data_IF_348143450086
#
_entry.id   IF_348143450086
#
_cell.length_a   1.000
_cell.length_b   1.000
_cell.length_c   1.000
_cell.angle_alpha   90.00
_cell.angle_beta   90.00
_cell.angle_gamma   90.00
#
_symmetry.space_group_name_H-M   'P 1'
#
loop_
_entity.id
_entity.type
_entity.pdbx_description
1 polymer ?
#
# COMPACT_ATOMS: atom_id res chain seq x y z
N UNK A 1 -4.84 96.80 -24.07
CA UNK A 1 -6.29 96.09 -25.17
C UNK A 1 -5.76 94.43 -24.36
N UNK A 2 -7.12 93.81 -24.64
CA UNK A 2 -7.73 92.32 -24.13
C UNK A 2 -7.28 91.44 -25.18
N UNK A 3 -6.63 90.37 -25.26
CA UNK A 3 -6.21 89.16 -26.28
C UNK A 3 -6.89 88.24 -25.13
N UNK A 4 -8.02 87.89 -24.62
CA UNK A 4 -8.54 86.50 -24.61
C UNK A 4 -7.91 85.11 -25.44
N UNK A 5 -7.04 84.01 -24.96
CA UNK A 5 -6.66 82.87 -25.43
C UNK A 5 -7.39 81.49 -24.85
N UNK A 6 -8.70 81.62 -25.40
CA UNK A 6 -9.55 79.90 -24.59
C UNK A 6 -8.89 79.15 -24.24
N UNK A 7 -8.40 78.27 -23.52
CA UNK A 7 -8.33 77.08 -23.05
C UNK A 7 -9.20 76.12 -23.87
N UNK A 8 -9.05 75.37 -24.84
CA UNK A 8 -9.63 74.52 -26.00
C UNK A 8 -9.89 72.77 -25.20
N UNK A 9 -11.32 72.65 -24.18
CA UNK A 9 -11.49 71.54 -23.85
C UNK A 9 -11.50 70.48 -24.40
N UNK A 10 -10.39 69.81 -24.54
CA UNK A 10 -11.19 68.04 -25.30
C UNK A 10 -12.16 67.57 -25.08
N UNK A 11 -13.20 67.17 -26.43
CA UNK A 11 -14.59 66.31 -26.01
C UNK A 11 -14.01 64.98 -26.07
N UNK A 12 -14.36 64.30 -24.85
CA UNK A 12 -14.20 62.74 -24.48
C UNK A 12 -15.34 62.18 -25.68
N UNK A 13 -14.75 61.48 -26.50
CA UNK A 13 -15.69 60.60 -27.68
C UNK A 13 -16.08 59.78 -26.64
N UNK A 14 -17.71 59.45 -26.49
CA UNK A 14 -18.22 58.15 -25.90
C UNK A 14 -17.85 56.87 -26.39
N UNK A 15 -17.31 55.71 -25.15
CA UNK A 15 -17.19 54.66 -25.78
C UNK A 15 -18.28 54.11 -25.42
N UNK A 16 -18.80 52.94 -26.74
CA UNK A 16 -19.61 52.36 -27.18
C UNK A 16 -19.59 51.09 -25.70
N UNK A 17 -20.81 51.09 -25.14
CA UNK A 17 -21.17 49.50 -24.55
C UNK A 17 -21.05 48.52 -25.55
N UNK A 18 -20.30 47.63 -25.54
CA UNK A 18 -20.52 45.84 -26.03
C UNK A 18 -21.25 45.36 -25.61
N UNK A 19 -22.64 45.13 -26.08
CA UNK A 19 -23.77 44.45 -25.38
C UNK A 19 -23.19 42.98 -25.61
N UNK A 20 -22.69 42.31 -24.51
CA UNK A 20 -22.47 40.90 -24.61
C UNK A 20 -23.99 40.20 -24.77
N UNK A 21 -23.83 39.60 -26.29
CA UNK A 21 -24.67 38.29 -26.49
C UNK A 21 -24.70 37.40 -25.20
N UNK A 22 -25.77 36.83 -24.44
CA UNK A 22 -25.52 35.98 -24.09
C UNK A 22 -25.70 34.56 -25.11
N UNK A 23 -24.72 33.66 -24.99
CA UNK A 23 -24.82 32.14 -25.54
C UNK A 23 -25.72 31.68 -24.79
N UNK A 24 -27.11 31.45 -25.39
CA UNK A 24 -27.77 30.50 -24.25
C UNK A 24 -26.94 29.06 -25.32
N UNK A 25 -26.93 28.06 -24.32
CA UNK A 25 -26.66 26.87 -24.62
C UNK A 25 -27.97 26.29 -25.22
N UNK A 26 -27.91 25.12 -26.16
CA UNK A 26 -28.57 24.95 -26.62
C UNK A 26 -29.34 23.48 -25.70
N UNK A 27 -30.50 23.99 -25.82
CA UNK A 27 -31.42 22.77 -24.60
C UNK A 27 -30.84 21.57 -25.26
N UNK A 28 -30.08 20.55 -24.64
CA UNK A 28 -30.30 18.94 -24.85
C UNK A 28 -31.45 18.01 -25.04
N UNK A 29 -32.22 18.26 -25.98
CA UNK A 29 -33.74 17.44 -26.95
C UNK A 29 -33.11 15.85 -26.53
N UNK A 30 -33.87 15.79 -24.85
CA UNK A 30 -34.13 14.25 -24.93
C UNK A 30 -35.00 13.38 -26.01
N UNK A 31 -34.24 12.63 -26.68
CA UNK A 31 -35.03 11.69 -27.55
C UNK A 31 -35.75 10.65 -26.78
N UNK A 32 -36.93 10.21 -27.22
CA UNK A 32 -37.88 8.98 -26.60
C UNK A 32 -36.88 7.63 -26.65
N UNK A 33 -35.58 7.50 -27.34
CA UNK A 33 -34.71 6.52 -27.48
C UNK A 33 -33.61 6.52 -26.26
N UNK A 34 -33.33 8.21 -25.82
CA UNK A 34 -32.12 8.14 -24.74
C UNK A 34 -33.42 7.48 -22.97
N UNK A 35 -34.49 7.96 -23.09
CA UNK A 35 -35.14 7.69 -22.26
C UNK A 35 -35.76 6.12 -22.10
N UNK A 36 -35.42 5.52 -22.86
CA UNK A 36 -35.81 4.41 -23.30
C UNK A 36 -34.58 3.34 -22.76
N UNK A 37 -33.01 3.63 -23.23
CA UNK A 37 -31.55 3.09 -23.03
C UNK A 37 -31.69 3.66 -21.21
N UNK A 38 -32.31 4.52 -21.03
CA UNK A 38 -31.87 5.11 -19.67
C UNK A 38 -32.49 4.31 -18.69
N UNK A 39 -34.05 3.89 -19.45
CA UNK A 39 -34.70 2.81 -18.59
C UNK A 39 -34.49 1.64 -18.24
N UNK A 40 -33.73 1.00 -19.71
CA UNK A 40 -32.75 -0.14 -19.30
C UNK A 40 -32.14 -0.21 -18.80
N UNK A 41 -31.02 0.96 -18.58
CA UNK A 41 -29.89 0.49 -17.76
C UNK A 41 -30.49 0.83 -16.17
N UNK A 42 -31.36 1.70 -16.33
CA UNK A 42 -31.87 1.56 -14.61
C UNK A 42 -32.37 0.09 -14.41
N UNK A 43 -33.31 -0.50 -15.58
CA UNK A 43 -33.85 -2.04 -14.59
C UNK A 43 -32.17 -3.05 -14.55
N UNK A 44 -31.37 -2.64 -15.29
CA UNK A 44 -29.95 -3.70 -15.34
C UNK A 44 -29.44 -3.40 -14.03
N UNK A 45 -29.18 -2.27 -13.81
CA UNK A 45 -28.92 -1.42 -12.27
C UNK A 45 -29.68 -2.43 -11.33
N UNK A 46 -31.10 -2.10 -11.32
CA UNK A 46 -32.10 -2.56 -10.67
C UNK A 46 -31.45 -4.28 -9.91
N UNK A 47 -31.82 -5.09 -11.17
CA UNK A 47 -31.62 -6.54 -11.13
C UNK A 47 -30.09 -6.40 -10.27
N UNK A 48 -28.78 -6.09 -10.69
CA UNK A 48 -28.02 -5.81 -10.34
C UNK A 48 -27.47 -5.69 -8.66
N UNK A 49 -28.57 -4.89 -8.44
CA UNK A 49 -28.98 -4.13 -6.75
C UNK A 49 -29.46 -5.21 -6.17
N UNK A 50 -30.36 -5.50 -6.58
CA UNK A 50 -31.39 -7.04 -6.49
C UNK A 50 -30.19 -8.17 -6.11
N UNK A 51 -29.38 -8.29 -6.97
CA UNK A 51 -28.32 -9.87 -6.41
C UNK A 51 -27.32 -9.25 -5.56
N UNK A 52 -26.82 -8.53 -5.35
CA UNK A 52 -26.26 -7.44 -5.04
C UNK A 52 -26.96 -7.75 -2.93
N UNK A 53 -28.12 -7.41 -3.06
CA UNK A 53 -28.65 -7.28 -2.22
C UNK A 53 -29.46 -9.29 -2.01
N UNK A 54 -29.51 -10.15 -2.50
CA UNK A 54 -29.75 -11.25 -2.62
C UNK A 54 -28.09 -12.05 -2.17
N UNK A 55 -27.15 -11.25 -2.72
CA UNK A 55 -26.02 -12.01 -2.04
C UNK A 55 -25.44 -11.60 -0.59
N UNK A 56 -26.01 -10.14 -0.46
CA UNK A 56 -25.34 -9.86 0.91
C UNK A 56 -26.94 -10.39 1.81
N UNK A 57 -28.06 -10.72 1.87
CA UNK A 57 -28.45 -11.82 2.77
C UNK A 57 -28.58 -12.95 2.46
N UNK A 58 -28.08 -13.58 1.66
CA UNK A 58 -27.33 -15.20 1.57
C UNK A 58 -26.53 -15.17 2.02
N UNK A 59 -25.33 -13.78 2.47
CA UNK A 59 -24.32 -14.30 3.29
C UNK A 59 -24.28 -13.52 4.69
N UNK A 60 -25.65 -13.17 4.96
CA UNK A 60 -26.03 -12.99 6.02
C UNK A 60 -26.64 -14.32 6.95
N UNK A 61 -27.10 -15.36 6.77
CA UNK A 61 -26.84 -16.63 7.64
C UNK A 61 -25.72 -17.27 7.47
N UNK A 62 -24.59 -16.63 7.36
CA UNK A 62 -23.73 -16.96 7.94
C UNK A 62 -22.36 -16.32 8.60
N UNK A 63 -23.10 -16.04 9.66
CA UNK A 63 -22.65 -15.05 10.74
C UNK A 63 -23.29 -15.11 11.94
N UNK A 64 -23.67 -16.29 12.59
CA UNK A 64 -24.06 -16.29 14.04
C UNK A 64 -23.41 -17.53 14.60
N UNK A 65 -21.91 -16.99 15.00
CA UNK A 65 -21.03 -18.01 16.32
C UNK A 65 -21.42 -16.91 17.47
N UNK A 66 -22.11 -17.46 18.25
CA UNK A 66 -22.22 -17.04 19.66
C UNK A 66 -21.42 -18.13 19.95
N UNK A 67 -20.72 -17.84 21.85
CA UNK A 67 -19.88 -18.87 22.05
C UNK A 67 -19.73 -20.16 22.74
N UNK A 68 -19.17 -21.08 22.25
CA UNK A 68 -19.09 -22.40 22.84
C UNK A 68 -18.24 -22.25 23.66
N UNK A 69 -17.76 -23.09 24.84
CA UNK A 69 -17.42 -23.43 26.13
C UNK A 69 -17.33 -22.27 27.29
N UNK A 70 -18.59 -22.36 28.21
CA UNK A 70 -18.56 -22.74 29.37
C UNK A 70 -19.72 -23.41 30.20
N UNK A 71 -19.71 -24.15 30.81
CA UNK A 71 -20.93 -24.74 31.48
C UNK A 71 -22.60 -25.77 31.08
N UNK A 72 -22.05 -26.54 30.86
CA UNK A 72 -23.42 -27.30 31.38
C UNK A 72 -23.24 -28.36 32.31
N UNK A 73 -24.18 -27.79 33.80
CA UNK A 73 -24.47 -28.62 34.52
C UNK A 73 -25.19 -29.84 33.80
N UNK A 74 -24.60 -30.56 33.87
CA UNK A 74 -25.58 -31.81 34.28
C UNK A 74 -25.82 -32.58 35.57
N UNK A 75 -26.70 -32.65 35.73
CA UNK A 75 -27.47 -33.11 36.52
C UNK A 75 -27.39 -34.59 37.21
N UNK A 76 -26.91 -34.93 38.54
CA UNK A 76 -26.49 -36.56 38.45
C UNK A 76 -27.51 -36.73 39.04
N UNK A 77 -28.44 -37.27 37.95
CA UNK A 77 -29.53 -38.17 38.28
C UNK A 77 -29.57 -39.54 37.00
N UNK A 78 -28.86 -39.70 36.40
CA UNK A 78 -29.30 -40.56 35.35
C UNK A 78 -28.08 -41.66 34.57
N UNK A 79 -26.60 -41.19 35.48
CA UNK A 79 -25.80 -42.47 35.71
C UNK A 79 -25.67 -43.55 36.07
N UNK A 80 -26.71 -43.55 37.07
CA UNK A 80 -26.99 -44.75 37.74
C UNK A 80 -27.96 -45.69 37.07
N UNK A 81 -27.91 -46.38 36.26
CA UNK A 81 -28.95 -47.24 35.37
C UNK A 81 -28.20 -48.26 34.22
N UNK A 82 -27.19 -47.72 34.12
CA UNK A 82 -26.44 -48.54 32.48
C UNK A 82 -24.76 -49.15 32.88
N UNK A 83 -24.50 -49.23 34.32
CA UNK A 83 -23.61 -49.69 35.13
C UNK A 83 -23.58 -51.09 35.60
N UNK A 84 -24.74 -52.28 34.76
CA UNK A 84 -24.93 -53.23 35.65
C UNK A 84 -24.76 -54.28 34.30
N UNK A 85 -23.90 -54.44 33.13
CA UNK A 85 -23.79 -55.54 32.25
C UNK A 85 -22.90 -55.11 31.69
N UNK A 86 -21.66 -55.36 31.68
CA UNK A 86 -20.40 -55.34 31.70
C UNK A 86 -19.02 -55.29 32.01
N UNK A 87 -18.91 -56.09 33.28
CA UNK A 87 -17.90 -56.26 34.18
C UNK A 87 -17.49 -57.87 33.32
N UNK A 88 -16.75 -57.82 33.30
CA UNK A 88 -15.74 -58.96 32.78
C UNK A 88 -15.87 -59.26 30.93
N UNK A 89 -14.59 -58.37 30.20
CA UNK A 89 -13.89 -58.24 29.50
C UNK A 89 -12.86 -57.10 28.84
N UNK A 90 -12.10 -57.81 29.73
CA UNK A 90 -10.71 -57.57 29.35
C UNK A 90 -10.41 -55.80 29.27
N UNK A 91 -10.02 -54.60 29.89
CA UNK A 91 -9.60 -53.45 29.95
C UNK A 91 -8.03 -53.70 29.56
N UNK A 92 -8.35 -53.35 27.96
CA UNK A 92 -7.26 -53.08 27.32
C UNK A 92 -6.23 -52.02 27.45
N UNK A 93 -5.18 -52.19 28.85
CA UNK A 93 -4.36 -51.20 29.30
C UNK A 93 -3.75 -50.87 27.92
N UNK A 94 -3.35 -51.28 26.69
CA UNK A 94 -2.60 -50.60 25.68
C UNK A 94 -3.47 -49.08 24.90
N UNK A 95 -4.95 -49.22 24.99
CA UNK A 95 -5.69 -48.79 24.53
C UNK A 95 -5.88 -47.45 25.13
N UNK A 96 -5.80 -46.95 26.33
CA UNK A 96 -5.87 -46.22 27.45
C UNK A 96 -4.34 -45.71 27.94
N UNK A 97 -3.08 -46.36 27.67
CA UNK A 97 -1.89 -45.95 26.94
C UNK A 97 -1.55 -45.36 25.72
N UNK A 98 -2.20 -45.59 25.36
CA UNK A 98 -2.35 -45.01 23.52
C UNK A 98 -2.55 -43.85 23.17
N UNK A 99 -4.03 -43.54 23.96
CA UNK A 99 -4.95 -42.14 23.92
C UNK A 99 -3.91 -41.41 25.05
N UNK A 100 -3.15 -41.80 25.68
CA UNK A 100 -2.25 -41.13 26.78
C UNK A 100 -1.05 -40.46 25.91
N UNK A 101 -0.74 -41.46 25.34
CA UNK A 101 0.54 -41.52 24.21
C UNK A 101 0.24 -40.23 23.89
N UNK A 102 -0.94 -40.66 22.90
CA UNK A 102 -1.23 -39.30 21.72
C UNK A 102 -1.87 -38.16 22.13
N UNK A 103 -2.28 -37.95 23.28
CA UNK A 103 -2.67 -36.91 24.32
C UNK A 103 -1.46 -35.88 24.61
N UNK A 104 -0.38 -36.61 25.17
CA UNK A 104 1.05 -36.26 25.02
C UNK A 104 1.71 -35.54 24.03
N UNK A 105 1.52 -36.22 23.00
CA UNK A 105 1.93 -35.56 21.71
C UNK A 105 1.17 -34.71 20.86
N UNK A 106 0.16 -34.43 21.11
CA UNK A 106 -0.42 -33.29 20.92
C UNK A 106 -0.71 -31.99 21.63
N UNK A 107 -0.05 -31.86 23.10
CA UNK A 107 0.56 -31.30 23.69
C UNK A 107 1.46 -30.56 23.45
N UNK A 108 2.74 -31.53 23.20
CA UNK A 108 4.21 -31.39 22.65
C UNK A 108 4.08 -30.61 21.13
N UNK A 109 3.44 -30.53 20.18
CA UNK A 109 3.07 -30.43 19.00
C UNK A 109 2.17 -29.01 19.45
N UNK A 110 1.42 -28.77 20.11
CA UNK A 110 1.01 -27.43 19.85
C UNK A 110 1.99 -26.60 20.95
N UNK A 111 2.55 -26.99 21.87
CA UNK A 111 3.85 -26.08 22.70
C UNK A 111 4.77 -26.21 21.67
N UNK A 112 5.11 -26.49 21.00
CA UNK A 112 6.60 -26.62 19.60
C UNK A 112 5.59 -25.22 19.02
N UNK A 113 4.78 -25.13 18.69
CA UNK A 113 4.05 -24.61 17.39
C UNK A 113 4.36 -22.80 18.28
N UNK A 114 3.17 -23.04 19.22
CA UNK A 114 3.75 -21.85 20.24
C UNK A 114 5.09 -21.05 20.43
N UNK A 115 6.46 -22.26 20.77
CA UNK A 115 7.17 -21.65 20.92
C UNK A 115 8.32 -21.16 19.51
N UNK A 116 7.84 -21.89 18.73
CA UNK A 116 7.99 -21.17 17.09
C UNK A 116 7.35 -20.15 16.77
N UNK A 117 6.40 -20.20 17.16
CA UNK A 117 5.85 -18.99 16.39
C UNK A 117 6.09 -17.52 17.05
N UNK A 118 6.30 -17.93 18.36
CA UNK A 118 7.15 -17.02 19.72
C UNK A 118 8.69 -16.44 19.45
N UNK A 119 9.39 -17.46 18.64
CA UNK A 119 10.53 -17.09 18.21
C UNK A 119 10.78 -16.31 17.55
N UNK A 120 9.77 -17.07 16.09
CA UNK A 120 9.26 -15.96 15.11
C UNK A 120 8.86 -14.38 14.88
N UNK A 121 7.83 -14.53 16.37
CA UNK A 121 7.33 -13.06 16.68
C UNK A 121 8.89 -12.40 17.13
N UNK A 122 9.51 -12.99 17.50
CA UNK A 122 10.94 -11.80 18.02
C UNK A 122 12.15 -11.88 17.63
N UNK A 123 11.83 -12.94 16.07
CA UNK A 123 12.81 -12.59 15.04
C UNK A 123 12.33 -11.55 13.71
N UNK A 124 10.79 -11.39 14.09
CA UNK A 124 10.36 -10.85 13.11
C UNK A 124 10.71 -9.14 12.58
N UNK A 125 10.51 -8.92 11.31
CA UNK A 125 11.38 -7.51 10.73
C UNK A 125 10.49 -6.98 10.10
N UNK A 126 10.47 -5.66 10.13
CA UNK A 126 9.46 -4.34 9.54
C UNK A 126 10.40 -3.61 9.14
N UNK A 127 10.48 -3.38 7.63
CA UNK A 127 11.17 -2.15 7.03
C UNK A 127 9.93 -0.95 6.71
N UNK A 128 10.25 -0.03 7.34
CA UNK A 128 9.34 0.85 6.81
C UNK A 128 10.08 1.96 5.63
N UNK A 129 9.88 2.22 4.36
CA UNK A 129 9.80 3.11 3.65
C UNK A 129 9.03 4.30 3.67
N UNK A 130 9.56 5.31 3.51
CA UNK A 130 9.00 6.58 3.38
C UNK A 130 9.21 7.32 2.08
N UNK A 131 8.44 7.03 1.11
CA UNK A 131 7.88 8.07 -0.03
C UNK A 131 8.21 9.40 -0.55
N UNK A 132 8.41 9.88 -1.45
CA UNK A 132 7.95 11.63 -1.72
C UNK A 132 9.13 12.75 -1.00
N UNK A 133 10.36 12.04 -0.60
CA UNK A 133 11.22 13.08 0.11
C UNK A 133 12.03 13.73 -0.75
N UNK A 134 11.55 14.63 -0.27
CA UNK A 134 12.32 15.81 -1.48
C UNK A 134 12.49 17.17 -1.01
N UNK A 135 12.50 17.31 0.27
CA UNK A 135 12.69 18.67 1.44
C UNK A 135 13.89 18.04 2.79
N UNK A 136 14.53 19.25 2.89
CA UNK A 136 15.20 19.11 3.76
C UNK A 136 14.17 18.88 5.25
N UNK A 137 13.54 19.33 5.64
CA UNK A 137 12.28 19.62 6.62
C UNK A 137 12.30 17.48 6.99
N UNK A 138 11.92 17.48 5.97
CA UNK A 138 10.97 15.84 5.94
C UNK A 138 12.63 14.79 6.25
N UNK A 139 13.85 15.23 5.73
CA UNK A 139 14.80 14.66 6.22
C UNK A 139 14.97 14.77 7.83
N UNK A 140 15.34 16.28 8.61
CA UNK A 140 15.24 16.40 9.70
C UNK A 140 13.81 15.33 10.40
N UNK A 141 12.82 15.83 10.44
CA UNK A 141 11.66 15.11 10.89
C UNK A 141 11.36 13.54 10.93
N UNK A 142 12.14 12.72 9.99
CA UNK A 142 12.40 11.74 9.99
C UNK A 142 13.36 11.34 10.89
N UNK A 143 14.74 11.91 10.64
CA UNK A 143 16.25 11.86 11.54
C UNK A 143 15.76 12.02 13.10
N UNK A 144 14.59 12.84 13.55
CA UNK A 144 14.01 12.65 14.64
C UNK A 144 12.99 12.13 15.34
N UNK A 145 12.88 10.95 14.63
CA UNK A 145 11.87 9.96 15.11
C UNK A 145 12.96 9.17 15.83
N UNK A 146 14.22 8.96 15.31
CA UNK A 146 15.18 8.14 16.05
C UNK A 146 14.94 6.28 15.72
N UNK A 147 14.12 5.81 14.65
CA UNK A 147 13.78 4.59 14.25
C UNK A 147 14.27 4.29 12.49
N UNK A 148 15.16 3.39 12.84
CA UNK A 148 15.03 3.15 10.91
C UNK A 148 14.08 3.07 10.03
N UNK A 149 14.20 3.90 9.01
CA UNK A 149 13.01 4.49 8.32
C UNK A 149 14.61 4.56 6.84
N UNK A 150 13.94 3.71 5.98
CA UNK A 150 14.55 3.88 4.54
C UNK A 150 13.85 5.32 3.54
N UNK A 151 14.63 6.34 3.27
CA UNK A 151 13.74 7.16 2.44
C UNK A 151 13.97 7.14 1.32
N UNK A 152 13.03 7.15 0.30
CA UNK A 152 12.72 7.29 -1.03
C UNK A 152 12.80 8.55 -1.53
N UNK A 153 13.82 9.05 -2.34
CA UNK A 153 14.32 10.66 -2.51
C UNK A 153 13.76 10.64 -3.98
N UNK A 154 12.90 11.42 -3.90
CA UNK A 154 12.60 11.58 -5.61
C UNK A 154 13.94 12.48 -6.29
N UNK A 155 14.28 11.65 -7.48
CA UNK A 155 15.14 12.45 -8.00
C UNK A 155 14.89 14.23 -9.14
N UNK A 156 16.03 14.56 -9.09
CA UNK A 156 15.65 15.95 -9.78
C UNK A 156 14.84 16.46 -10.37
N UNK A 157 13.93 16.79 -10.32
CA UNK A 157 12.78 17.73 -11.34
C UNK A 157 12.71 19.01 -11.27
N UNK A 158 11.79 19.41 -12.20
CA UNK A 158 12.20 20.92 -12.41
C UNK A 158 11.75 22.03 -11.29
N UNK A 159 11.16 21.87 -10.33
CA UNK A 159 10.69 22.57 -9.21
C UNK A 159 11.54 21.70 -8.22
N UNK A 160 12.41 20.97 -7.80
CA UNK A 160 13.10 20.94 -7.09
C UNK A 160 14.63 20.16 -7.36
N UNK A 161 15.70 20.57 -7.87
CA UNK A 161 17.07 20.54 -8.84
C UNK A 161 17.46 19.25 -8.22
N UNK A 162 17.68 19.62 -6.65
CA UNK A 162 18.43 19.83 -5.80
C UNK A 162 18.42 18.49 -4.87
N UNK A 163 17.16 17.76 -5.09
CA UNK A 163 16.38 16.29 -3.91
C UNK A 163 17.92 15.70 -4.27
N UNK A 164 18.60 15.01 -4.99
CA UNK A 164 20.45 14.31 -4.71
C UNK A 164 20.91 14.38 -3.72
N UNK A 165 21.17 15.74 -3.11
CA UNK A 165 21.87 15.65 -2.08
C UNK A 165 20.89 15.34 -0.32
N UNK A 166 19.73 15.33 -0.55
CA UNK A 166 19.00 14.71 0.55
C UNK A 166 19.76 13.11 0.93
N UNK A 167 20.03 12.71 0.08
CA UNK A 167 20.54 11.17 -0.26
C UNK A 167 21.87 11.13 0.86
N UNK A 168 22.75 12.12 0.70
CA UNK A 168 23.63 12.32 1.69
C UNK A 168 23.34 11.92 2.92
N UNK A 169 22.61 12.20 3.29
CA UNK A 169 22.05 12.37 5.07
C UNK A 169 21.87 11.08 5.53
N UNK A 170 21.54 9.79 4.86
CA UNK A 170 21.42 8.32 4.92
C UNK A 170 22.36 7.45 4.24
N UNK A 171 22.57 6.58 5.85
CA UNK A 171 23.40 5.69 5.03
C UNK A 171 22.97 4.38 4.09
N UNK A 172 21.63 4.16 4.20
CA UNK A 172 20.45 3.65 3.19
C UNK A 172 19.07 4.29 3.26
N UNK A 173 19.04 4.05 1.57
CA UNK A 173 18.13 5.18 0.85
C UNK A 173 17.38 4.51 -0.65
N UNK A 174 16.72 5.32 -1.18
CA UNK A 174 15.80 4.98 -2.22
C UNK A 174 15.74 5.54 -3.02
N UNK A 175 15.81 5.29 -4.81
CA UNK A 175 15.19 6.56 -5.20
C UNK A 175 13.78 6.25 -5.61
N UNK A 176 12.70 7.24 -5.60
CA UNK A 176 11.54 7.40 -5.83
C UNK A 176 11.17 7.30 -7.03
N UNK A 177 11.00 6.60 -8.16
CA UNK A 177 11.39 6.98 -9.53
C UNK A 177 9.70 7.49 -10.43
N UNK A 178 9.68 8.53 -10.96
CA UNK A 178 8.22 8.31 -11.41
C UNK A 178 8.43 7.73 -13.01
N UNK A 179 6.98 7.27 -12.83
CA UNK A 179 6.74 5.98 -13.54
C UNK A 179 5.32 6.63 -13.78
N UNK A 180 4.59 6.88 -15.27
CA UNK A 180 3.34 6.77 -16.18
C UNK A 180 2.56 6.24 -14.89
N UNK A 181 1.08 6.78 -14.91
CA UNK A 181 -0.28 5.95 -14.20
C UNK A 181 -1.40 6.69 -14.94
N UNK A 182 -2.48 6.27 -14.58
CA UNK A 182 -4.06 6.43 -15.32
C UNK A 182 -3.89 7.56 -14.57
N UNK A 183 -4.96 8.60 -15.23
CA UNK A 183 -5.49 9.62 -14.60
C UNK A 183 -4.52 10.54 -13.47
N UNK A 184 -3.46 10.28 -13.88
CA UNK A 184 -2.37 11.25 -12.95
C UNK A 184 -2.31 12.07 -13.87
N UNK A 185 -1.77 13.57 -13.04
CA UNK A 185 -1.23 14.89 -13.77
C UNK A 185 0.10 14.60 -13.72
N UNK A 186 1.04 14.39 -14.22
CA UNK A 186 2.45 14.30 -13.81
C UNK A 186 3.50 15.62 -14.11
N UNK A 187 3.80 15.91 -12.62
CA UNK A 187 4.69 17.28 -12.78
C UNK A 187 6.38 17.03 -12.69
N UNK A 188 6.24 16.01 -12.21
CA UNK A 188 7.79 14.86 -11.47
C UNK A 188 8.58 14.36 -12.98
N UNK A 189 8.36 14.51 -13.92
CA UNK A 189 9.33 13.84 -15.01
C UNK A 189 9.04 12.78 -15.20
N UNK A 190 7.48 11.41 -15.56
CA UNK A 190 6.81 10.27 -15.40
C UNK A 190 7.98 9.59 -16.47
N UNK A 191 9.11 8.69 -16.37
CA UNK A 191 8.53 7.65 -17.54
C UNK A 191 7.32 7.21 -18.06
N UNK A 192 7.12 7.41 -19.55
CA UNK A 192 6.07 6.80 -19.93
C UNK A 192 6.19 5.43 -20.28
N UNK A 193 5.17 4.71 -19.84
CA UNK A 193 4.98 2.88 -20.81
C UNK A 193 5.47 2.92 -22.04
N UNK A 194 5.39 4.10 -23.00
CA UNK A 194 5.71 3.73 -24.29
C UNK A 194 7.49 4.40 -24.91
N UNK A 195 7.92 4.41 -23.07
CA UNK A 195 9.30 5.02 -23.67
C UNK A 195 10.19 3.71 -24.13
N UNK A 196 10.99 4.01 -25.15
CA UNK A 196 12.31 3.10 -25.75
C UNK A 196 12.91 2.99 -24.45
N UNK A 197 13.74 1.75 -24.87
CA UNK A 197 14.67 1.40 -24.35
C UNK A 197 15.67 2.11 -24.21
N UNK A 198 16.27 2.81 -24.95
CA UNK A 198 17.18 4.00 -24.55
C UNK A 198 16.66 5.04 -23.73
N UNK A 199 15.25 5.76 -24.15
CA UNK A 199 14.86 6.78 -23.08
C UNK A 199 14.95 6.22 -21.66
N UNK A 200 14.63 4.54 -21.43
CA UNK A 200 15.23 4.41 -20.07
C UNK A 200 15.93 4.57 -19.59
N UNK A 201 17.14 3.71 -20.24
CA UNK A 201 18.58 3.96 -19.82
C UNK A 201 19.09 4.96 -19.85
N UNK A 202 18.85 5.86 -20.80
CA UNK A 202 19.14 7.24 -20.18
C UNK A 202 18.68 7.70 -18.99
N UNK A 203 17.44 7.82 -18.86
CA UNK A 203 16.80 8.20 -17.33
C UNK A 203 17.43 7.26 -16.40
N UNK A 204 18.02 5.76 -16.21
CA UNK A 204 18.57 5.45 -15.19
C UNK A 204 20.05 5.23 -15.21
N UNK A 205 20.35 5.81 -16.19
CA UNK A 205 22.09 6.20 -16.01
C UNK A 205 22.09 7.86 -15.15
N UNK A 206 21.07 8.50 -15.48
CA UNK A 206 21.11 9.46 -15.10
C UNK A 206 21.11 10.20 -13.74
N UNK A 207 20.04 9.25 -12.78
CA UNK A 207 19.33 8.94 -11.78
C UNK A 207 21.04 8.24 -11.32
N UNK A 208 21.49 7.44 -11.52
CA UNK A 208 22.52 6.49 -10.69
C UNK A 208 24.08 7.43 -10.97
N UNK A 209 24.37 8.38 -12.12
CA UNK A 209 25.21 9.42 -11.49
C UNK A 209 24.51 10.42 -10.74
N UNK A 210 23.62 11.08 -10.15
CA UNK A 210 23.58 11.84 -9.39
C UNK A 210 22.94 11.23 -7.92
N UNK A 211 22.63 10.24 -7.83
CA UNK A 211 22.78 9.57 -6.36
C UNK A 211 23.81 8.82 -6.29
N UNK A 212 25.13 8.91 -5.29
CA UNK A 212 26.40 8.20 -4.57
C UNK A 212 25.80 6.72 -4.20
N UNK A 213 26.21 5.91 -4.29
CA UNK A 213 25.79 4.52 -3.71
C UNK A 213 24.51 3.96 -4.23
N UNK A 214 23.68 4.44 -4.99
CA UNK A 214 22.15 3.95 -5.31
C UNK A 214 22.53 2.37 -5.47
N UNK A 215 21.48 2.00 -4.70
CA UNK A 215 20.71 0.00 -4.67
C UNK A 215 19.72 -0.29 -5.17
N UNK A 216 18.92 0.79 -4.78
CA UNK A 216 17.25 0.89 -4.55
C UNK A 216 16.46 1.53 -5.36
N UNK A 217 15.85 1.50 -6.54
CA UNK A 217 14.67 1.99 -6.60
C UNK A 217 13.21 1.25 -6.30
N UNK A 218 12.31 2.10 -6.29
CA UNK A 218 11.02 1.96 -6.26
C UNK A 218 10.02 2.89 -6.93
N UNK A 219 8.30 2.58 -7.04
CA UNK A 219 7.93 3.43 -8.20
C UNK A 219 6.90 4.57 -7.71
N UNK A 220 7.04 6.08 -8.02
CA UNK A 220 6.16 6.72 -7.68
C UNK A 220 4.84 6.92 -8.76
N UNK A 221 3.89 6.76 -8.54
CA UNK A 221 2.86 6.20 -9.36
C UNK A 221 3.55 4.93 -9.56
N UNK A 222 2.82 5.13 -11.72
CA UNK A 222 3.51 4.24 -12.05
C UNK A 222 2.16 3.08 -12.52
N UNK A 223 0.71 3.30 -12.40
CA UNK A 223 -0.10 2.11 -12.77
C UNK A 223 -0.27 2.08 -14.10
N UNK A 224 0.35 2.69 -14.50
CA UNK A 224 0.10 2.25 -16.11
C UNK A 224 1.48 1.67 -16.90
N UNK A 225 2.36 2.35 -16.26
CA UNK A 225 3.82 1.48 -16.42
C UNK A 225 4.36 0.44 -16.21
N UNK A 226 3.42 -0.15 -14.76
CA UNK A 226 4.25 -1.63 -14.02
C UNK A 226 3.15 -2.40 -14.88
N UNK A 227 1.75 -1.95 -14.95
CA UNK A 227 1.08 -3.11 -16.00
C UNK A 227 1.44 -3.50 -17.19
N UNK A 228 2.05 -2.43 -18.17
CA UNK A 228 2.91 -2.71 -19.35
C UNK A 228 4.07 -3.77 -19.06
N UNK A 229 3.86 -4.41 -19.35
CA UNK A 229 4.66 -6.16 -19.09
C UNK A 229 5.74 -5.51 -20.31
N UNK A 230 5.83 -5.07 -21.18
CA UNK A 230 6.72 -4.98 -22.16
C UNK A 230 7.92 -3.39 -21.55
N UNK A 231 7.42 -2.74 -21.18
CA UNK A 231 8.08 -1.55 -20.64
C UNK A 231 8.53 -1.95 -19.40
N UNK A 232 8.09 -2.64 -18.20
CA UNK A 232 8.30 -2.93 -16.99
C UNK A 232 9.21 -4.33 -17.11
N UNK A 233 9.58 -5.08 -17.83
CA UNK A 233 10.69 -5.53 -18.71
C UNK A 233 12.00 -5.10 -18.55
N UNK A 234 11.97 -4.11 -19.29
CA UNK A 234 12.84 -3.33 -20.45
C UNK A 234 13.30 -2.59 -18.95
N UNK A 235 12.60 -1.65 -18.04
CA UNK A 235 13.19 -1.02 -16.91
C UNK A 235 14.17 -1.89 -15.87
N UNK A 236 13.24 -3.20 -15.75
CA UNK A 236 13.89 -4.53 -14.52
C UNK A 236 15.34 -4.32 -15.35
N UNK A 237 15.31 -4.98 -16.45
CA UNK A 237 16.35 -5.79 -17.20
C UNK A 237 17.69 -4.17 -16.61
N UNK A 238 17.23 -2.91 -17.50
CA UNK A 238 18.18 -1.83 -17.18
C UNK A 238 18.49 -1.97 -16.10
N UNK A 239 17.89 -1.78 -14.70
CA UNK A 239 18.00 -1.84 -13.13
C UNK A 239 18.66 -2.71 -13.09
N UNK A 240 18.38 -4.12 -13.43
CA UNK A 240 19.44 -5.15 -13.20
C UNK A 240 21.63 -4.82 -13.75
N UNK A 241 20.88 -4.20 -14.85
CA UNK A 241 22.61 -4.28 -16.09
C UNK A 241 23.05 -3.35 -14.89
N UNK A 242 22.36 -2.18 -14.17
CA UNK A 242 23.46 -1.25 -13.61
C UNK A 242 23.64 -1.84 -12.16
N UNK A 243 23.04 -2.65 -11.55
CA UNK A 243 22.96 -3.12 -10.10
C UNK A 243 22.34 -2.73 -9.31
N UNK A 244 20.97 -2.00 -9.70
CA UNK A 244 20.12 -1.14 -8.93
C UNK A 244 18.84 -2.64 -8.68
N UNK A 245 18.75 -2.69 -7.53
CA UNK A 245 17.45 -3.74 -7.21
C UNK A 245 15.97 -2.76 -6.91
N UNK A 246 14.57 -3.42 -7.47
CA UNK A 246 13.59 -2.67 -7.66
C UNK A 246 12.61 -3.14 -6.26
N UNK A 247 11.72 -2.30 -5.72
CA UNK A 247 11.09 -2.32 -4.72
C UNK A 247 9.65 -2.01 -5.71
N UNK A 248 8.27 -3.43 -5.63
CA UNK A 248 7.12 -2.25 -6.33
C UNK A 248 5.87 -2.46 -5.03
N UNK A 249 6.35 -0.72 -5.06
CA UNK A 249 5.22 -0.24 -4.55
C UNK A 249 3.87 -0.51 -4.80
N UNK A 250 3.28 -0.77 -5.69
CA UNK A 250 1.75 -2.35 -6.06
C UNK A 250 1.03 -1.28 -5.84
N UNK A 251 1.09 -0.09 -7.10
CA UNK A 251 0.36 0.89 -7.01
C UNK A 251 -1.17 0.57 -8.11
N UNK A 252 -0.88 -0.95 -9.07
CA UNK A 252 -1.86 -1.55 -9.42
C UNK A 252 -2.25 -2.75 -9.02
N UNK A 253 -3.26 -3.54 -9.03
CA UNK A 253 -3.21 -4.70 -9.05
C UNK A 253 -2.85 -5.91 -9.86
N UNK A 254 -2.77 -4.89 -11.47
CA UNK A 254 -2.22 -5.53 -12.28
C UNK A 254 -0.54 -5.38 -12.55
N UNK A 255 -0.01 -5.57 -11.61
CA UNK A 255 1.51 -5.13 -11.79
C UNK A 255 2.25 -6.44 -12.65
N UNK A 256 2.99 -6.04 -13.25
CA UNK A 256 3.51 -6.83 -14.44
C UNK A 256 4.74 -7.12 -13.76
N UNK A 257 5.72 -6.31 -13.04
CA UNK A 257 6.36 -6.82 -11.90
C UNK A 257 6.66 -7.71 -11.39
N UNK A 258 6.13 -9.10 -10.96
CA UNK A 258 6.17 -10.06 -10.43
C UNK A 258 6.69 -11.27 -11.79
N UNK A 259 5.84 -11.09 -12.74
CA UNK A 259 6.14 -11.89 -13.86
C UNK A 259 7.34 -11.55 -14.63
N UNK A 260 7.79 -10.28 -14.83
CA UNK A 260 9.05 -9.75 -15.42
C UNK A 260 10.02 -9.80 -14.84
N UNK A 261 10.02 -9.75 -13.15
CA UNK A 261 11.10 -10.43 -12.16
C UNK A 261 11.40 -11.29 -12.24
N UNK A 262 10.42 -12.76 -12.44
CA UNK A 262 10.79 -14.18 -12.95
C UNK A 262 11.71 -14.37 -13.69
N UNK A 263 11.05 -13.91 -14.95
CA UNK A 263 11.87 -14.44 -16.29
C UNK A 263 13.47 -13.42 -16.53
N UNK A 264 13.47 -12.80 -15.04
CA UNK A 264 15.05 -12.00 -15.45
C UNK A 264 15.47 -12.92 -14.23
N UNK A 265 15.13 -13.63 -13.47
CA UNK A 265 15.88 -14.16 -12.65
C UNK A 265 15.88 -13.21 -11.43
N UNK A 266 15.28 -12.12 -10.65
CA UNK A 266 15.16 -11.23 -9.97
C UNK A 266 14.48 -11.68 -9.41
N UNK A 267 14.61 -11.34 -7.58
CA UNK A 267 13.74 -11.43 -6.35
C UNK A 267 12.33 -10.55 -6.76
N UNK A 268 11.53 -11.26 -6.52
CA UNK A 268 10.27 -10.23 -6.54
C UNK A 268 10.09 -9.20 -4.75
N UNK A 269 10.72 -8.18 -4.77
CA UNK A 269 10.66 -7.49 -3.23
C UNK A 269 9.20 -6.21 -4.11
N UNK A 270 8.23 -6.18 -3.08
CA UNK A 270 7.18 -5.21 -2.68
C UNK A 270 6.46 -4.88 -1.73
N UNK A 271 6.00 -4.06 -1.86
CA UNK A 271 5.05 -3.44 -0.44
C UNK A 271 3.80 -4.67 0.09
N UNK A 272 4.27 -4.30 1.59
CA UNK A 272 3.02 -5.43 2.31
C UNK A 272 1.63 -4.27 2.31
N UNK A 273 2.04 -3.91 3.10
CA UNK A 273 1.21 -2.35 3.60
C UNK A 273 1.35 -0.86 3.14
N UNK A 274 0.29 -0.16 2.89
CA UNK A 274 0.21 1.07 2.80
C UNK A 274 -0.51 1.88 3.97
N UNK A 275 0.50 2.90 4.75
CA UNK A 275 0.29 3.11 6.11
C UNK A 275 -0.89 4.29 5.56
N UNK A 276 -0.77 5.32 4.84
CA UNK A 276 -1.06 6.43 4.90
C UNK A 276 -2.30 6.87 3.97
N UNK A 277 -2.62 6.07 3.26
CA UNK A 277 -3.83 6.19 2.31
C UNK A 277 -5.24 6.96 2.99
N UNK A 278 -5.39 7.16 4.19
CA UNK A 278 -6.15 8.14 5.39
C UNK A 278 -4.79 8.71 5.95
N UNK A 279 -5.09 10.13 5.81
CA UNK A 279 -4.05 10.61 6.41
C UNK A 279 -4.80 11.29 7.47
N UNK A 280 -4.74 10.27 8.61
CA UNK A 280 -5.51 9.67 9.94
C UNK A 280 -4.54 9.06 10.66
N UNK A 281 -4.33 9.60 11.93
CA UNK A 281 -3.25 8.93 12.78
C UNK A 281 -3.68 7.61 13.22
N UNK A 282 -4.98 7.66 13.26
CA UNK A 282 -6.01 6.29 13.87
C UNK A 282 -5.33 5.32 13.07
N UNK A 283 -6.08 5.62 11.84
CA UNK A 283 -5.94 4.50 10.49
C UNK A 283 -4.76 4.42 10.25
N UNK A 284 -3.59 5.30 10.04
CA UNK A 284 -2.03 4.71 10.31
C UNK A 284 -1.62 3.77 11.10
N UNK A 285 -2.03 4.15 12.51
CA UNK A 285 -1.89 3.13 13.79
C UNK A 285 -2.37 1.36 13.17
N UNK A 286 -3.25 1.48 12.94
CA UNK A 286 -4.34 0.52 12.38
C UNK A 286 -3.24 -0.47 11.37
N UNK A 287 -3.26 0.37 10.24
CA UNK A 287 -2.18 -0.24 9.15
C UNK A 287 -0.94 -0.38 9.91
N UNK A 288 0.28 0.04 10.53
CA UNK A 288 0.94 -0.34 10.86
C UNK A 288 1.08 -1.52 11.62
N UNK A 289 -0.35 -1.76 12.61
CA UNK A 289 -0.70 -3.05 13.28
C UNK A 289 -0.83 -3.89 12.36
N UNK A 290 -1.88 -3.67 11.43
CA UNK A 290 -1.17 -4.75 9.90
C UNK A 290 0.24 -5.05 9.66
N UNK A 291 0.53 -3.97 9.27
CA UNK A 291 2.40 -4.49 8.69
C UNK A 291 2.68 -5.56 10.02
N UNK A 292 2.37 -5.09 11.10
CA UNK A 292 3.63 -5.70 12.12
C UNK A 292 2.93 -7.26 12.49
N UNK A 293 1.75 -7.80 12.33
CA UNK A 293 0.93 -8.69 12.08
C UNK A 293 1.05 -9.71 10.92
N UNK A 294 1.40 -8.74 9.88
CA UNK A 294 2.35 -10.13 8.89
C UNK A 294 3.24 -10.15 8.78
N UNK A 295 4.49 -9.15 9.48
CA UNK A 295 5.72 -9.31 9.48
C UNK A 295 5.77 -10.43 10.62
N UNK A 296 5.09 -10.65 11.91
CA UNK A 296 4.92 -12.16 12.65
C UNK A 296 4.60 -13.15 11.79
N UNK A 297 3.71 -13.07 11.03
CA UNK A 297 3.53 -14.51 10.42
C UNK A 297 4.57 -15.06 9.42
N UNK A 298 4.71 -14.32 8.56
CA UNK A 298 5.72 -14.52 7.05
C UNK A 298 7.50 -13.98 7.57
N UNK A 299 7.62 -13.48 8.37
CA UNK A 299 8.80 -13.16 9.27
C UNK A 299 9.53 -12.02 9.05
N UNK A 300 8.89 -11.36 8.11
CA UNK A 300 8.95 -9.93 7.80
C UNK A 300 8.28 -9.01 6.89
N UNK A 301 7.97 -7.84 6.96
CA UNK A 301 7.22 -7.30 6.23
C UNK A 301 7.80 -5.86 5.37
N UNK A 302 6.94 -5.27 4.63
CA UNK A 302 7.33 -3.68 4.04
C UNK A 302 6.23 -3.05 4.22
N UNK A 303 6.16 -1.90 4.95
CA UNK A 303 5.38 -1.10 5.07
C UNK A 303 5.44 0.62 4.35
N UNK A 304 5.16 0.57 3.24
CA UNK A 304 5.15 2.23 2.75
C UNK A 304 4.68 3.11 3.24
N UNK A 305 4.95 4.46 3.60
CA UNK A 305 3.58 5.67 3.82
C UNK A 305 4.78 6.80 3.41
N UNK A 306 4.40 8.45 3.51
CA UNK A 306 4.58 9.65 2.96
C UNK A 306 5.02 10.17 4.09
N UNK A 307 5.70 11.50 3.85
CA UNK A 307 6.14 12.36 5.32
C UNK A 307 4.85 13.65 5.24
N UNK A 308 4.27 13.00 5.86
CA UNK A 308 2.48 13.69 5.78
C UNK A 308 2.98 14.07 7.72
N UNK A 309 2.52 15.13 8.26
CA UNK A 309 1.89 15.48 9.45
C UNK A 309 1.46 14.19 10.12
N UNK A 310 0.02 13.84 9.87
CA UNK A 310 -0.23 12.41 10.50
C UNK A 310 0.83 11.32 10.65
N UNK A 311 1.50 11.02 9.50
CA UNK A 311 2.48 9.85 9.52
C UNK A 311 3.35 9.97 10.65
N UNK A 312 4.14 11.16 10.48
CA UNK A 312 5.03 11.39 11.79
C UNK A 312 4.51 11.53 12.77
N UNK A 313 3.30 12.04 13.34
CA UNK A 313 2.91 11.67 14.84
C UNK A 313 2.21 10.04 14.84
N UNK A 314 1.41 9.72 14.20
CA UNK A 314 1.26 8.31 14.57
C UNK A 314 3.02 7.40 14.85
N UNK A 315 3.69 7.09 13.81
CA UNK A 315 5.06 6.82 13.92
C UNK A 315 5.77 6.95 15.34
N UNK A 316 5.76 8.49 15.95
CA UNK A 316 6.31 8.46 17.15
C UNK A 316 5.85 8.09 18.21
N UNK A 317 3.95 7.90 18.08
CA UNK A 317 3.01 7.43 18.96
C UNK A 317 3.28 6.30 19.26
N UNK A 318 3.92 5.35 17.42
CA UNK A 318 3.47 4.19 18.04
C UNK A 318 5.17 2.98 18.33
N UNK A 319 6.18 4.12 18.43
CA UNK A 319 7.28 3.79 19.12
C UNK A 319 7.57 3.19 20.76
N UNK A 320 6.60 4.74 21.16
CA UNK A 320 6.08 4.07 22.62
C UNK A 320 5.34 2.96 23.28
N UNK A 321 5.15 2.33 22.54
CA UNK A 321 4.04 1.32 22.49
C UNK A 321 4.04 -0.01 21.26
N UNK A 322 4.11 0.00 20.02
CA UNK A 322 3.72 -0.80 19.00
C UNK A 322 4.64 -1.16 18.33
N UNK A 323 5.46 -0.80 18.29
CA UNK A 323 6.61 -1.00 17.73
C UNK A 323 7.23 -1.54 18.72
N UNK A 324 7.23 -2.03 19.82
CA UNK A 324 8.27 -2.62 21.00
C UNK A 324 8.70 -4.20 20.76
N UNK A 325 6.98 -4.61 19.64
CA UNK A 325 7.15 -6.10 19.71
C UNK A 325 7.63 -6.26 18.53
N UNK A 326 8.44 -5.55 17.34
CA UNK A 326 8.91 -5.94 16.27
C UNK A 326 10.17 -5.27 16.20
N UNK A 327 11.81 -6.07 15.48
CA UNK A 327 12.51 -5.41 14.95
C UNK A 327 12.33 -4.40 13.65
N UNK A 328 12.92 -3.12 14.08
CA UNK A 328 12.55 -2.01 12.60
C UNK A 328 13.72 -2.25 12.31
N UNK A 329 14.06 -2.23 11.14
CA UNK A 329 14.99 -2.43 10.11
C UNK A 329 15.18 -1.88 8.81
N UNK A 330 15.90 -1.21 8.44
CA UNK A 330 16.58 -0.57 7.13
C UNK A 330 16.36 -2.28 5.90
N UNK A 331 15.49 -0.93 4.60
CA UNK A 331 15.21 -2.60 3.74
C UNK A 331 16.66 -3.02 3.29
N UNK A 332 17.62 -3.27 3.42
CA UNK A 332 19.28 -3.93 3.15
C UNK A 332 19.05 -5.34 4.10
N UNK A 333 18.29 -5.08 5.42
CA UNK A 333 18.32 -5.85 6.22
C UNK A 333 17.61 -7.51 5.68
N UNK A 334 16.45 -7.02 5.03
CA UNK A 334 15.20 -7.61 4.55
C UNK A 334 15.31 -8.21 3.11
N UNK A 335 15.93 -7.49 2.17
CA UNK A 335 15.81 -7.58 0.91
C UNK A 335 16.14 -8.82 0.29
N UNK A 336 16.94 -9.59 0.79
CA UNK A 336 17.31 -10.54 0.60
C UNK A 336 16.42 -11.88 1.33
N UNK A 337 15.44 -11.46 1.86
CA UNK A 337 14.87 -12.72 2.16
C UNK A 337 13.71 -12.74 1.59
N UNK A 338 13.48 -12.28 0.09
CA UNK A 338 12.24 -12.38 -1.10
C UNK A 338 13.38 -12.80 -1.96
N UNK A 339 12.78 -14.33 -2.10
CA UNK A 339 13.34 -15.56 -3.38
C UNK A 339 12.99 -14.61 -3.92
#
# INVERSE_FOLDING_TARGET
MKKSSKIATAKKKPVAKKTIKKQTKPARNFTKTSAVISFVIFVLMAVLWLGIVYYMLSNKTSSKQAPIIAKSNITKENIQKTNQSTQNLVRDTRLDEALEKLSQQAKTQTQNLQINTKIKAKSAKLAIIMDDISLKSQVDEIKSLKIKITPSIFPPFKSREHTNLLADEFKTYMVHLPLAAYNYKDTTGALSQNATPAQIKKKITEIKKQFKNLQYINNHTGSAFTQNYKATKILLKELKAQGIKFVDSKTTPNSAVPKASQELGLSYVYRDVFLDNEQNEKSILRQLQLAIKIAKKEGHAIAICHPYPATFKALKKAQDNILKDIEIVYLDEIYGLYN
#
